data_IF_601473573941
#
_entry.id   IF_601473573941
#
_cell.length_a   1.000
_cell.length_b   1.000
_cell.length_c   1.000
_cell.angle_alpha   90.00
_cell.angle_beta   90.00
_cell.angle_gamma   90.00
#
_symmetry.space_group_name_H-M   'P 1'
#
loop_
_entity.id
_entity.type
_entity.pdbx_description
1 polymer ?
#
# COMPACT_ATOMS: atom_id res chain seq x y z
N UNK A 1 -4.32 -23.72 19.00
CA UNK A 1 -3.80 -22.55 18.31
C UNK A 1 -3.83 -22.07 17.04
N UNK A 2 -3.65 -22.83 16.08
CA UNK A 2 -4.35 -22.19 14.89
C UNK A 2 -5.38 -21.18 13.94
N UNK A 3 -6.56 -21.88 14.93
CA UNK A 3 -7.57 -20.99 14.55
C UNK A 3 -7.88 -19.80 15.48
N UNK A 4 -6.96 -19.70 16.74
CA UNK A 4 -6.67 -17.80 17.22
C UNK A 4 -5.87 -17.06 16.39
N UNK A 5 -5.05 -17.34 15.49
CA UNK A 5 -4.15 -16.91 14.69
C UNK A 5 -4.62 -16.30 13.69
N UNK A 6 -5.54 -16.90 12.91
CA UNK A 6 -6.63 -17.04 12.04
C UNK A 6 -7.52 -15.89 12.29
N UNK A 7 -7.54 -15.93 13.55
CA UNK A 7 -9.60 -14.93 13.58
C UNK A 7 -8.50 -13.73 14.16
N UNK A 8 -7.57 -14.09 14.83
CA UNK A 8 -6.39 -12.71 15.02
C UNK A 8 -6.23 -11.73 13.81
N UNK A 9 -5.92 -12.39 12.79
CA UNK A 9 -5.49 -11.87 11.40
C UNK A 9 -7.17 -10.84 11.14
N UNK A 10 -8.06 -11.90 10.93
CA UNK A 10 -9.41 -11.07 10.70
C UNK A 10 -9.83 -9.79 11.34
N UNK A 11 -9.80 -9.88 12.74
CA UNK A 11 -10.22 -8.86 13.85
C UNK A 11 -9.09 -8.01 13.57
N UNK A 12 -7.45 -7.92 13.47
CA UNK A 12 -7.03 -7.04 13.00
C UNK A 12 -7.21 -6.06 12.26
N UNK A 13 -7.56 -6.53 10.72
CA UNK A 13 -8.13 -6.18 9.57
C UNK A 13 -9.57 -5.63 9.38
N UNK A 14 -10.39 -5.47 10.56
CA UNK A 14 -11.39 -5.15 10.92
C UNK A 14 -11.51 -4.12 11.50
N UNK A 15 -10.41 -4.16 12.71
CA UNK A 15 -9.84 -3.10 13.72
C UNK A 15 -9.12 -2.10 13.33
N UNK A 16 -7.98 -1.99 12.23
CA UNK A 16 -7.49 -0.73 11.29
C UNK A 16 -7.62 -0.65 10.34
N UNK A 17 -9.33 -0.63 9.31
CA UNK A 17 -10.12 -0.34 8.52
C UNK A 17 -11.10 -0.43 8.26
N UNK A 18 -11.71 0.85 7.70
CA UNK A 18 -12.96 0.37 7.25
C UNK A 18 -13.61 1.36 5.92
N UNK A 19 -14.49 0.72 5.01
CA UNK A 19 -14.97 1.61 3.90
C UNK A 19 -14.81 3.54 4.19
N UNK A 20 -14.14 4.06 3.40
CA UNK A 20 -13.85 5.33 3.93
C UNK A 20 -12.76 5.54 4.20
N UNK A 21 -12.18 5.04 4.69
CA UNK A 21 -11.13 4.95 5.81
C UNK A 21 -9.52 5.16 4.77
N UNK A 22 -7.92 5.17 5.41
CA UNK A 22 -6.86 4.37 4.93
C UNK A 22 -6.70 3.13 4.75
N UNK A 23 -6.26 2.05 3.78
CA UNK A 23 -6.10 0.78 4.31
C UNK A 23 -4.73 0.81 5.32
N UNK A 24 -4.52 -0.49 5.97
CA UNK A 24 -3.78 -0.59 6.98
C UNK A 24 -2.44 -0.59 6.44
N UNK A 25 -1.49 -0.05 6.83
CA UNK A 25 0.19 0.26 6.81
C UNK A 25 1.05 -0.72 7.26
N UNK A 26 2.19 -0.74 7.15
CA UNK A 26 2.84 -1.64 7.62
C UNK A 26 2.69 -1.91 9.32
N UNK A 27 1.96 -1.39 9.86
CA UNK A 27 1.71 -1.72 11.47
C UNK A 27 0.61 -1.29 11.64
N UNK A 28 -0.51 -1.69 10.42
CA UNK A 28 -1.91 -1.55 10.54
C UNK A 28 -2.51 -0.16 10.73
N UNK A 29 -3.03 -0.23 12.29
CA UNK A 29 -3.43 1.31 12.53
C UNK A 29 -2.33 1.74 13.84
N UNK A 30 -1.75 1.10 14.59
CA UNK A 30 -0.86 1.02 15.93
C UNK A 30 0.55 1.77 15.75
N UNK A 31 0.74 2.60 16.36
CA UNK A 31 2.23 3.32 16.70
C UNK A 31 2.54 3.64 17.82
N UNK A 32 3.21 3.41 18.61
CA UNK A 32 3.96 3.72 19.97
C UNK A 32 4.95 5.06 19.25
N UNK A 33 4.92 5.87 18.58
CA UNK A 33 5.87 7.21 18.00
C UNK A 33 5.94 7.31 16.99
N UNK A 34 6.34 8.73 16.86
CA UNK A 34 6.14 9.56 15.99
C UNK A 34 6.94 8.81 14.90
N UNK A 35 8.61 8.62 14.77
CA UNK A 35 9.18 8.10 13.95
C UNK A 35 9.36 6.33 14.21
N UNK A 36 8.03 5.92 13.50
CA UNK A 36 7.35 4.25 13.26
C UNK A 36 9.10 3.97 12.34
N UNK A 37 9.52 2.14 12.57
CA UNK A 37 10.40 1.91 11.63
C UNK A 37 9.27 1.81 9.67
N UNK A 38 10.36 2.16 9.22
CA UNK A 38 9.98 2.15 7.67
C UNK A 38 9.48 3.68 7.68
N UNK A 39 8.86 4.89 8.28
CA UNK A 39 7.95 5.58 8.54
C UNK A 39 6.25 5.04 8.58
N UNK A 40 6.48 3.35 8.96
CA UNK A 40 4.69 2.92 8.84
C UNK A 40 4.03 3.55 7.54
N UNK A 41 4.85 3.11 6.72
CA UNK A 41 4.00 3.75 5.14
C UNK A 41 3.61 2.60 4.62
N UNK A 42 3.38 2.92 3.09
CA UNK A 42 2.86 1.78 2.23
C UNK A 42 3.90 0.74 1.72
N UNK A 43 4.57 0.21 2.36
CA UNK A 43 5.43 -0.56 1.25
C UNK A 43 4.69 -1.89 0.22
N UNK A 44 4.70 -1.51 -1.11
CA UNK A 44 3.67 -2.18 -2.42
C UNK A 44 4.83 -3.41 -3.32
N UNK A 45 5.89 -3.04 -2.60
CA UNK A 45 6.71 -4.71 -2.90
C UNK A 45 6.74 -5.97 -2.18
N UNK A 46 5.85 -5.66 -1.26
CA UNK A 46 4.95 -7.30 -0.81
C UNK A 46 4.23 -7.22 0.33
N UNK A 47 4.36 -6.11 1.19
CA UNK A 47 3.94 -5.80 2.35
C UNK A 47 2.43 -5.27 2.68
N UNK A 48 1.83 -4.27 1.58
CA UNK A 48 0.70 -4.06 1.37
C UNK A 48 -0.39 -5.12 0.74
N UNK A 49 0.33 -5.65 -0.22
CA UNK A 49 -0.06 -7.45 -1.20
C UNK A 49 -0.70 -8.18 0.15
N UNK A 50 0.67 -8.76 1.01
CA UNK A 50 0.25 -9.77 2.24
C UNK A 50 -0.85 -9.23 3.08
N UNK A 51 -0.69 -7.63 3.58
CA UNK A 51 -2.07 -7.36 4.54
C UNK A 51 -3.57 -7.64 3.92
N UNK A 52 -3.11 -7.56 2.59
CA UNK A 52 -4.95 -7.89 1.81
C UNK A 52 -5.07 -9.37 1.61
N UNK A 53 -4.24 -10.12 1.45
CA UNK A 53 -4.18 -11.61 1.46
C UNK A 53 -5.62 -12.44 1.34
N UNK A 54 -6.02 -12.27 2.69
CA UNK A 54 -6.81 -12.81 3.98
C UNK A 54 -8.34 -11.89 3.30
N UNK A 55 -8.07 -11.17 2.88
CA UNK A 55 -9.59 -10.27 2.74
C UNK A 55 -10.48 -11.11 2.13
N UNK A 56 -10.64 -11.45 0.76
CA UNK A 56 -11.78 -12.30 0.45
C UNK A 56 -11.95 -13.92 1.14
N UNK A 57 -10.88 -14.26 1.33
CA UNK A 57 -11.00 -15.69 1.77
C UNK A 57 -11.69 -15.64 3.18
N UNK A 58 -11.35 -14.76 3.98
CA UNK A 58 -12.04 -14.71 5.45
C UNK A 58 -13.56 -13.66 5.23
N UNK A 59 -14.23 -13.61 4.22
CA UNK A 59 -15.33 -12.94 4.04
C UNK A 59 -15.66 -11.16 4.36
N UNK A 60 -14.27 -10.52 4.38
CA UNK A 60 -14.13 -9.04 4.82
C UNK A 60 -13.83 -8.43 3.25
N UNK A 61 -14.61 -9.12 2.20
CA UNK A 61 -14.41 -8.34 0.95
C UNK A 61 -14.45 -6.68 1.16
N UNK A 62 -15.38 -6.13 1.68
CA UNK A 62 -15.46 -4.68 1.83
C UNK A 62 -14.26 -3.82 2.29
N UNK A 63 -13.60 -4.59 2.95
CA UNK A 63 -12.38 -3.87 3.64
C UNK A 63 -11.02 -3.49 2.21
N UNK A 64 -11.65 -4.23 1.24
CA UNK A 64 -10.49 -3.82 0.21
C UNK A 64 -10.34 -2.22 -0.53
N UNK A 65 -12.06 -1.45 0.25
CA UNK A 65 -12.47 -0.12 -0.67
C UNK A 65 -11.35 0.62 -0.34
N UNK A 66 -10.59 0.73 0.73
CA UNK A 66 -10.10 1.58 1.46
C UNK A 66 -8.55 1.62 0.43
N UNK A 67 -8.11 0.35 0.24
CA UNK A 67 -7.04 0.11 -0.74
C UNK A 67 -7.13 0.33 -2.47
N UNK A 68 -8.42 0.32 -3.04
CA UNK A 68 -8.79 0.48 -4.18
C UNK A 68 -8.70 2.16 -4.42
N UNK A 69 -9.34 3.10 -3.18
CA UNK A 69 -9.30 3.88 -3.04
C UNK A 69 -7.82 4.94 -3.06
N UNK A 70 -7.17 4.22 -1.94
CA UNK A 70 -5.93 4.82 -2.16
C UNK A 70 -5.48 4.98 -3.78
N UNK A 71 -4.91 3.27 -4.52
CA UNK A 71 -4.24 3.12 -5.58
C UNK A 71 -4.73 4.54 -6.56
N UNK A 72 -6.41 4.59 -6.59
CA UNK A 72 -7.14 5.76 -7.66
C UNK A 72 -6.13 6.72 -7.31
N UNK A 73 -6.00 7.22 -6.32
CA UNK A 73 -5.31 8.21 -5.57
C UNK A 73 -4.05 8.85 -6.32
N UNK A 74 -3.56 7.64 -6.11
CA UNK A 74 -1.99 7.53 -6.99
C UNK A 74 -1.71 7.80 -8.25
N UNK A 75 -2.89 7.69 -8.86
CA UNK A 75 -2.78 7.71 -10.48
C UNK A 75 -2.04 8.71 -11.22
N UNK A 76 -2.89 9.74 -10.42
CA UNK A 76 -2.19 11.19 -11.37
C UNK A 76 -0.91 11.71 -10.82
N UNK A 77 -0.25 11.33 -9.80
CA UNK A 77 1.08 11.48 -8.71
C UNK A 77 2.12 10.63 -10.14
N UNK A 78 1.65 9.22 -9.73
CA UNK A 78 2.05 8.41 -10.88
C UNK A 78 2.45 8.35 -12.00
N UNK A 79 1.56 9.01 -12.90
CA UNK A 79 1.51 10.08 -14.18
C UNK A 79 2.64 11.37 -14.38
N UNK A 80 2.50 12.07 -13.32
CA UNK A 80 3.86 12.59 -13.56
C UNK A 80 5.36 12.35 -13.29
N UNK A 81 5.55 10.98 -12.25
CA UNK A 81 6.30 10.11 -11.99
C UNK A 81 7.12 9.56 -13.49
N UNK A 82 5.80 8.88 -14.07
CA UNK A 82 6.22 8.16 -15.36
C UNK A 82 6.95 8.91 -16.32
N UNK A 83 6.52 10.42 -16.56
CA UNK A 83 6.62 11.32 -17.44
C UNK A 83 8.27 11.75 -16.84
N UNK A 84 8.81 12.09 -15.84
CA UNK A 84 9.73 12.59 -14.71
C UNK A 84 11.18 11.49 -14.82
N UNK A 85 10.28 10.50 -15.07
CA UNK A 85 11.33 9.53 -14.89
C UNK A 85 12.17 8.40 -15.87
N UNK A 86 10.63 8.64 -16.72
CA UNK A 86 11.15 7.51 -18.03
C UNK A 86 10.34 8.48 -19.67
N UNK A 87 10.44 9.78 -19.17
CA UNK A 87 10.62 10.49 -20.28
C UNK A 87 8.97 11.09 -20.77
N UNK A 88 9.03 12.76 -21.32
CA UNK A 88 7.87 12.88 -21.25
C UNK A 88 6.76 12.31 -22.04
N UNK A 89 7.34 11.61 -22.97
CA UNK A 89 5.90 10.39 -24.10
C UNK A 89 5.89 9.46 -22.74
N UNK A 90 6.37 9.12 -22.18
CA UNK A 90 5.49 8.06 -21.05
C UNK A 90 4.18 7.87 -21.21
N UNK A 91 3.71 7.02 -21.10
CA UNK A 91 2.04 6.55 -21.09
C UNK A 91 1.79 6.07 -19.75
N UNK A 92 0.47 6.63 -18.86
CA UNK A 92 0.17 5.49 -18.05
C UNK A 92 1.00 6.05 -16.51
N UNK A 93 1.05 5.20 -15.74
CA UNK A 93 1.08 5.92 -14.29
C UNK A 93 2.60 4.53 -13.59
N UNK A 94 3.05 5.12 -13.00
CA UNK A 94 4.10 4.56 -11.97
C UNK A 94 3.73 4.70 -10.69
N UNK A 95 4.24 3.92 -10.06
CA UNK A 95 4.77 3.79 -8.10
C UNK A 95 5.81 2.76 -8.26
N UNK A 96 6.55 3.35 -7.48
CA UNK A 96 7.62 2.22 -6.88
C UNK A 96 7.73 1.24 -5.82
N UNK A 97 8.34 0.76 -5.09
CA UNK A 97 8.52 0.51 -3.33
C UNK A 97 7.31 1.06 -2.36
N UNK A 98 7.12 2.02 -2.40
CA UNK A 98 6.60 2.33 -1.36
C UNK A 98 5.25 3.39 -1.92
N UNK A 99 4.55 4.26 -0.73
CA UNK A 99 3.51 5.10 -1.07
C UNK A 99 3.32 5.52 0.59
N UNK A 100 2.88 6.56 0.56
CA UNK A 100 2.38 7.51 1.96
C UNK A 100 0.77 7.94 1.18
N UNK A 101 0.47 8.84 2.57
CA UNK A 101 -0.89 9.31 2.60
C UNK A 101 -1.22 10.48 1.42
N UNK A 102 0.33 11.30 1.16
CA UNK A 102 0.13 12.34 -0.07
C UNK A 102 0.66 11.85 -1.16
N UNK A 103 0.11 11.03 -1.64
CA UNK A 103 0.13 10.49 -3.35
C UNK A 103 1.77 10.04 -3.74
N UNK A 104 3.10 9.62 -2.59
CA UNK A 104 4.34 9.78 -2.97
C UNK A 104 4.29 8.44 -4.00
N UNK A 105 4.98 8.34 -4.92
CA UNK A 105 5.33 7.40 -6.18
C UNK A 105 6.60 7.63 -6.95
N UNK A 106 7.48 8.37 -6.45
CA UNK A 106 8.95 8.95 -6.87
C UNK A 106 9.57 7.58 -6.21
N UNK A 107 10.86 6.99 -7.04
CA UNK A 107 11.52 6.16 -6.17
C UNK A 107 12.25 6.57 -5.06
N UNK A 108 12.83 5.61 -4.01
CA UNK A 108 13.15 5.58 -2.94
C UNK A 108 14.51 6.15 -3.37
N UNK A 109 15.38 6.92 -1.87
CA UNK A 109 16.77 7.27 -1.76
C UNK A 109 18.01 6.70 -2.63
N UNK A 110 17.66 5.36 -2.56
CA UNK A 110 18.65 4.23 -2.90
C UNK A 110 18.32 3.06 -4.01
N UNK A 111 18.48 3.41 -5.06
CA UNK A 111 18.72 1.84 -5.95
C UNK A 111 18.28 0.60 -5.93
N UNK A 112 18.83 0.25 -4.78
CA UNK A 112 19.26 -1.45 -4.49
C UNK A 112 17.53 -1.30 -4.08
N UNK A 113 16.55 -0.09 -3.58
CA UNK A 113 15.40 -1.12 -3.28
C UNK A 113 14.24 0.01 -3.74
N UNK A 114 14.54 1.06 -3.92
CA UNK A 114 13.79 2.07 -4.14
C UNK A 114 13.31 2.28 -5.68
N UNK A 115 14.00 1.25 -6.69
CA UNK A 115 13.96 1.87 -8.10
C UNK A 115 13.15 0.47 -8.74
N UNK A 116 12.65 0.02 -7.67
CA UNK A 116 11.16 -1.13 -8.04
C UNK A 116 10.40 -0.15 -8.63
N UNK A 117 9.75 -0.68 -9.94
CA UNK A 117 9.07 0.35 -10.80
C UNK A 117 7.54 -0.73 -11.08
N UNK A 118 7.16 -1.69 -10.08
CA UNK A 118 6.31 -2.48 -10.34
C UNK A 118 5.16 -2.83 -9.10
N UNK A 119 5.61 -2.02 -8.38
CA UNK A 119 4.50 -1.58 -6.84
C UNK A 119 3.08 -1.54 -7.30
N UNK A 120 2.85 -0.42 -8.78
CA UNK A 120 1.54 -0.06 -8.63
C UNK A 120 0.99 -1.25 -9.71
N UNK A 121 1.74 -1.92 -10.27
CA UNK A 121 1.37 -3.10 -11.18
C UNK A 121 1.29 -4.07 -10.14
N UNK A 122 0.77 -4.38 -9.10
CA UNK A 122 1.16 -5.81 -8.57
C UNK A 122 0.02 -4.86 -7.43
N UNK A 123 -0.27 -3.92 -7.72
CA UNK A 123 -1.68 -3.50 -6.41
C UNK A 123 -3.19 -3.77 -7.38
N UNK A 124 -3.17 -3.89 -8.73
CA UNK A 124 -4.16 -3.63 -9.85
C UNK A 124 -4.19 -4.96 -10.30
#
# INVERSE_FOLDING_TARGET
MAALYYNYGRYLLISSTRPGSLPPNLQGLWANGVQTPWNGDYHTNINVQMNHWPLEQAGLSELYQPLISLVERLTSSGENTARTFYGKEAKGWVQHMMTNVWNYTAPGEHPSWGATNTGGAWLC
#
